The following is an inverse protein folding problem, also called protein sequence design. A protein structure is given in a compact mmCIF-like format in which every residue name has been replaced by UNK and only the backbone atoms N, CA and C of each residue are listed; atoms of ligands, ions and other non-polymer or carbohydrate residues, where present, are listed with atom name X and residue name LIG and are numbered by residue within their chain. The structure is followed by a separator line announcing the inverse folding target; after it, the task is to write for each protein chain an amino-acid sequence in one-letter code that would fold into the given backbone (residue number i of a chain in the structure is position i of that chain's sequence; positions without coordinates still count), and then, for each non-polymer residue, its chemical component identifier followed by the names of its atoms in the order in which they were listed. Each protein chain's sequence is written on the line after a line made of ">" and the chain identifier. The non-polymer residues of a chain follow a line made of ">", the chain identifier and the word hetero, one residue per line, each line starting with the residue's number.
data_IF_376631669199
#
_entry.id   IF_376631669199
#
_cell.length_a   1.000
_cell.length_b   1.000
_cell.length_c   1.000
_cell.angle_alpha   90.00
_cell.angle_beta   90.00
_cell.angle_gamma   90.00
#
_symmetry.space_group_name_H-M   'P 1'
#
loop_
_entity.id
_entity.type
_entity.pdbx_description
1 polymer ?
#
# COMPACT_ATOMS: atom_id res chain seq x y z
N UNK A 1 6.51 14.67 4.25
CA UNK A 1 7.11 14.82 5.15
C UNK A 1 5.76 14.96 6.22
N UNK A 2 4.75 15.83 6.04
CA UNK A 2 3.22 16.34 6.34
C UNK A 2 2.30 15.51 6.30
N UNK A 3 2.26 14.07 6.02
CA UNK A 3 1.73 13.18 5.65
C UNK A 3 1.96 12.14 6.10
N UNK A 4 3.22 12.20 6.46
CA UNK A 4 3.54 11.09 7.83
C UNK A 4 3.17 11.42 9.00
N UNK A 5 3.57 12.55 9.32
CA UNK A 5 2.88 13.26 10.37
C UNK A 5 1.49 13.15 11.19
N UNK A 6 0.63 12.94 10.33
CA UNK A 6 -0.70 12.64 10.32
C UNK A 6 -1.50 12.13 11.08
N UNK A 7 -1.10 10.58 10.61
CA UNK A 7 -1.47 9.43 10.99
C UNK A 7 -0.96 9.82 12.56
N UNK A 8 0.44 9.75 13.19
CA UNK A 8 1.45 9.94 14.44
C UNK A 8 0.32 10.54 14.87
N UNK A 9 -0.14 11.53 15.12
CA UNK A 9 -0.83 12.11 15.85
C UNK A 9 -2.42 12.01 15.96
N UNK A 10 -2.51 10.99 14.93
CA UNK A 10 -3.72 10.35 15.89
C UNK A 10 -4.11 9.43 16.74
N UNK A 11 -2.46 8.53 16.31
CA UNK A 11 -2.55 7.17 16.98
C UNK A 11 -1.71 7.73 18.27
N UNK A 12 -1.23 8.91 18.65
CA UNK A 12 -1.21 9.35 20.17
C UNK A 12 -2.29 9.40 21.32
N UNK A 13 -3.41 10.08 20.31
CA UNK A 13 -4.79 10.51 21.51
C UNK A 13 -5.19 9.21 21.40
N UNK A 14 -5.06 7.58 20.58
CA UNK A 14 -5.51 6.62 21.30
C UNK A 14 -4.85 6.19 22.32
N UNK A 15 -3.62 6.46 21.89
CA UNK A 15 -2.64 5.37 22.97
C UNK A 15 -2.77 6.08 24.24
N UNK A 16 -3.78 7.64 24.16
CA UNK A 16 -3.57 7.66 26.40
C UNK A 16 -4.78 7.01 26.61
N UNK A 17 -5.35 6.51 25.55
CA UNK A 17 -6.87 6.53 26.63
C UNK A 17 -7.28 4.36 26.41
N UNK A 18 -5.92 4.00 25.71
CA UNK A 18 -5.83 2.26 25.89
C UNK A 18 -4.10 1.92 25.60
N UNK A 19 -4.28 0.86 27.24
CA UNK A 19 -2.96 0.22 26.82
C UNK A 19 -2.48 -1.49 26.05
N UNK A 20 -3.51 -1.22 24.90
CA UNK A 20 -3.79 -2.76 24.34
C UNK A 20 -2.64 -2.33 23.11
N UNK A 21 -2.01 -3.32 22.35
CA UNK A 21 -1.30 -3.16 21.84
C UNK A 21 -1.71 -2.44 20.02
N UNK A 22 -1.23 -1.49 19.42
CA UNK A 22 -1.69 -0.43 18.62
C UNK A 22 -1.28 -0.84 17.49
N UNK A 23 -1.48 -1.10 16.21
CA UNK A 23 -1.10 -1.13 15.18
C UNK A 23 -1.78 0.36 14.30
N UNK A 24 -0.68 0.54 13.49
CA UNK A 24 -1.25 1.85 12.67
C UNK A 24 -0.76 1.02 11.33
N UNK A 25 -1.06 1.50 9.92
CA UNK A 25 -1.23 0.60 8.61
C UNK A 25 -1.81 2.39 8.14
N UNK A 26 -0.45 2.64 7.39
CA UNK A 26 -0.33 3.31 6.15
C UNK A 26 0.34 4.83 6.39
N UNK A 27 0.57 5.73 5.77
CA UNK A 27 1.58 7.05 5.46
C UNK A 27 3.03 6.63 5.81
N UNK A 28 3.37 5.41 6.48
CA UNK A 28 4.69 5.07 6.34
C UNK A 28 5.13 5.60 4.76
N UNK A 29 6.69 6.05 5.11
CA UNK A 29 7.82 6.11 3.52
C UNK A 29 9.17 5.55 4.18
N UNK A 30 9.65 6.02 5.16
CA UNK A 30 10.57 5.76 5.72
C UNK A 30 11.02 5.17 6.87
N UNK A 31 12.31 4.00 7.19
CA UNK A 31 12.27 3.17 8.14
C UNK A 31 12.92 3.99 9.65
N UNK A 32 13.47 5.24 9.01
CA UNK A 32 13.56 6.04 10.32
C UNK A 32 12.25 6.47 10.87
N UNK A 33 11.13 6.95 10.16
CA UNK A 33 9.91 7.32 10.85
C UNK A 33 9.49 6.21 12.13
N UNK A 34 9.40 4.71 11.17
CA UNK A 34 8.84 3.61 11.75
C UNK A 34 9.43 3.05 13.10
N UNK A 35 10.92 3.32 12.71
CA UNK A 35 11.25 2.50 14.31
C UNK A 35 11.38 4.25 15.16
N UNK A 36 11.18 5.55 14.67
CA UNK A 36 11.22 6.27 16.06
C UNK A 36 9.59 6.08 16.23
N UNK A 37 8.63 6.11 15.53
CA UNK A 37 7.31 6.23 15.98
C UNK A 37 6.94 4.70 17.25
N UNK A 38 7.49 3.61 16.83
CA UNK A 38 8.17 2.26 17.71
C UNK A 38 8.93 2.59 18.77
N UNK A 39 9.79 3.10 18.97
CA UNK A 39 10.69 3.43 20.22
C UNK A 39 10.30 4.97 21.08
N UNK A 40 9.22 5.80 20.68
CA UNK A 40 8.29 6.46 21.15
C UNK A 40 7.19 5.71 21.85
N UNK A 41 6.96 4.76 22.00
CA UNK A 41 5.77 4.15 22.15
C UNK A 41 4.39 4.50 21.43
N UNK A 42 4.47 5.27 20.47
CA UNK A 42 3.47 5.91 20.06
C UNK A 42 2.58 4.47 19.40
N UNK A 43 3.17 3.49 19.32
CA UNK A 43 2.80 2.22 18.57
C UNK A 43 3.56 0.99 18.62
N UNK A 44 3.36 -0.36 18.61
CA UNK A 44 3.58 -1.03 18.62
C UNK A 44 3.85 -2.41 17.38
N UNK A 45 3.15 -1.65 16.40
CA UNK A 45 3.78 -2.40 15.35
C UNK A 45 2.92 -1.58 14.09
N UNK A 46 4.27 -1.47 12.80
CA UNK A 46 3.84 -1.01 11.93
C UNK A 46 3.24 -1.46 10.85
N UNK A 47 2.18 -1.49 9.77
CA UNK A 47 1.35 -2.18 9.28
C UNK A 47 1.60 -1.43 7.77
N UNK A 48 1.85 -2.07 7.01
CA UNK A 48 2.40 -1.73 5.37
C UNK A 48 1.70 -2.81 4.51
N UNK A 49 0.85 -2.50 3.63
CA UNK A 49 -0.20 -2.81 2.57
C UNK A 49 0.71 -2.53 1.27
N UNK A 50 0.10 -1.60 0.55
CA UNK A 50 1.27 -1.36 -0.73
C UNK A 50 2.49 -1.39 -1.21
N UNK A 51 2.87 -1.19 -0.49
CA UNK A 51 4.83 -1.82 -0.43
C UNK A 51 5.07 -3.26 -0.66
N UNK A 52 4.47 -4.01 0.01
CA UNK A 52 4.48 -5.52 -0.24
C UNK A 52 3.99 -6.29 -1.79
N UNK A 53 2.73 -4.83 -2.07
CA UNK A 53 2.19 -5.56 -3.50
C UNK A 53 3.13 -5.20 -4.67
N UNK A 54 4.41 -4.65 -4.30
CA UNK A 54 5.57 -4.59 -5.22
C UNK A 54 6.92 -5.05 -4.43
N UNK A 55 6.78 -5.33 -3.09
CA UNK A 55 7.96 -5.88 -2.72
C UNK A 55 7.62 -6.74 -1.89
N UNK A 56 7.17 -7.98 -1.80
CA UNK A 56 7.00 -9.18 -0.79
C UNK A 56 8.19 -9.73 0.37
N UNK A 57 9.40 -9.58 0.28
CA UNK A 57 10.62 -9.66 0.89
C UNK A 57 10.28 -8.29 1.61
N UNK A 58 9.42 -7.28 1.63
CA UNK A 58 10.20 -5.75 1.98
C UNK A 58 10.38 -6.03 3.58
N UNK A 59 10.14 -6.24 4.15
CA UNK A 59 10.02 -6.91 5.51
C UNK A 59 11.78 -6.65 6.03
N UNK A 60 11.88 -8.31 5.37
CA UNK A 60 13.29 -9.02 5.51
C UNK A 60 14.43 -8.21 4.73
N UNK A 61 14.25 -7.47 3.74
CA UNK A 61 15.04 -6.40 3.35
C UNK A 61 15.50 -5.46 4.11
N UNK A 62 14.21 -4.45 5.05
CA UNK A 62 13.77 -3.44 5.87
C UNK A 62 15.46 -4.02 7.08
N UNK A 63 14.83 -5.44 7.86
CA UNK A 63 15.46 -6.00 8.58
C UNK A 63 17.04 -6.27 8.31
N UNK A 64 17.30 -6.39 7.30
CA UNK A 64 18.87 -6.57 6.57
C UNK A 64 19.75 -5.16 6.24
N UNK A 65 18.57 -3.91 6.78
CA UNK A 65 19.00 -2.75 6.50
C UNK A 65 19.33 -2.69 4.88
N UNK A 66 18.73 -3.27 4.16
CA UNK A 66 19.32 -2.93 2.41
C UNK A 66 18.00 -1.64 1.99
N UNK A 67 17.04 -1.59 2.59
CA UNK A 67 16.22 -0.88 2.21
C UNK A 67 15.56 0.01 3.43
N UNK A 68 15.87 1.55 3.28
CA UNK A 68 15.79 2.50 4.05
C UNK A 68 14.48 3.55 3.77
N UNK A 69 14.12 3.53 2.56
CA UNK A 69 12.42 4.22 2.21
C UNK A 69 12.32 3.51 1.04
N UNK A 70 10.89 3.77 0.86
CA UNK A 70 9.89 3.08 0.16
C UNK A 70 9.20 4.10 -0.51
N UNK A 71 8.97 3.86 -1.99
CA UNK A 71 7.48 4.36 -2.82
C UNK A 71 6.39 3.12 -3.18
N UNK A 72 5.11 4.34 -2.97
CA UNK A 72 3.87 3.70 -3.56
C UNK A 72 3.28 4.59 -4.46
N UNK A 73 3.36 4.21 -5.48
CA UNK A 73 3.12 4.77 -7.09
C UNK A 73 1.62 5.08 -7.13
N UNK A 74 1.44 6.09 -7.26
CA UNK A 74 0.07 6.62 -7.73
C UNK A 74 -0.37 6.37 -9.33
N UNK A 75 -0.84 5.12 -10.06
CA UNK A 75 -0.64 5.07 -10.92
C UNK A 75 -2.26 5.90 -11.84
N UNK A 76 -1.70 6.63 -12.88
CA UNK A 76 -2.87 7.50 -13.28
C UNK A 76 -3.29 6.82 -14.88
N UNK A 77 -4.51 6.90 -15.01
CA UNK A 77 -4.90 6.64 -16.47
C UNK A 77 -4.70 7.76 -17.28
N UNK A 78 -4.54 9.30 -16.95
CA UNK A 78 -4.29 10.38 -17.79
C UNK A 78 -5.81 11.04 -17.86
N UNK A 79 -7.25 10.29 -17.53
CA UNK A 79 -8.63 10.79 -17.43
C UNK A 79 -8.60 11.30 -16.08
N UNK A 80 -8.46 12.74 -15.47
CA UNK A 80 -8.55 13.11 -14.11
C UNK A 80 -9.97 12.75 -13.97
N UNK A 81 -11.05 12.13 -14.58
CA UNK A 81 -12.48 11.65 -13.66
C UNK A 81 -12.18 10.33 -13.43
N UNK A 82 -11.48 9.94 -14.17
CA UNK A 82 -11.43 8.36 -13.46
C UNK A 82 -10.42 8.02 -12.45
N UNK A 83 -9.22 8.62 -12.41
CA UNK A 83 -8.33 8.90 -11.24
C UNK A 83 -8.50 9.38 -10.06
N UNK A 84 -9.86 10.67 -10.52
CA UNK A 84 -10.68 10.67 -8.95
C UNK A 84 -11.68 9.90 -8.17
N UNK A 85 -12.21 9.00 -9.12
CA UNK A 85 -13.33 7.74 -8.65
C UNK A 85 -12.35 6.80 -8.12
N UNK A 86 -10.61 6.81 -7.94
CA UNK A 86 -10.37 5.64 -7.66
C UNK A 86 -10.02 4.27 -8.62
N UNK A 87 -10.98 4.19 -9.80
CA UNK A 87 -10.79 3.44 -10.87
C UNK A 87 -9.81 2.96 -11.07
N UNK A 88 -8.13 3.26 -10.95
CA UNK A 88 -7.38 3.03 -11.04
C UNK A 88 -6.08 2.51 -10.44
N UNK A 89 -6.23 3.32 -9.16
CA UNK A 89 -5.17 2.73 -7.69
C UNK A 89 -5.48 1.41 -7.42
N UNK A 90 -6.65 0.88 -6.79
CA UNK A 90 -6.85 -0.63 -6.55
C UNK A 90 -6.66 -1.75 -7.70
N UNK A 91 -7.60 -1.51 -8.82
CA UNK A 91 -7.43 -2.48 -10.07
C UNK A 91 -5.86 -2.75 -10.02
N UNK A 92 -4.72 -1.38 -10.21
CA UNK A 92 -3.64 -1.60 -10.19
C UNK A 92 -2.41 -2.61 -9.12
N UNK A 93 -3.38 -2.48 -8.07
CA UNK A 93 -2.37 -3.03 -7.01
C UNK A 93 -2.92 -4.49 -6.92
N UNK A 94 -4.33 -4.60 -7.24
CA UNK A 94 -5.08 -6.25 -7.51
C UNK A 94 -4.19 -6.64 -8.54
N UNK A 95 -3.87 -5.95 -9.62
CA UNK A 95 -2.80 -6.64 -10.64
C UNK A 95 -1.91 -7.24 -10.32
N UNK A 96 -0.91 -6.19 -9.39
CA UNK A 96 0.60 -6.70 -8.54
C UNK A 96 -0.08 -8.25 -7.59
N UNK A 97 -0.77 -7.91 -6.98
CA UNK A 97 -0.92 -8.94 -5.92
C UNK A 97 -1.47 -10.03 -6.57
N UNK A 98 -2.10 -10.33 -8.05
CA UNK A 98 -2.62 -11.30 -9.02
C UNK A 98 -1.46 -12.10 -9.56
N UNK A 99 -0.05 -10.75 -9.93
CA UNK A 99 1.48 -11.58 -10.56
C UNK A 99 1.91 -12.14 -9.65
N UNK A 100 1.75 -11.71 -8.44
CA UNK A 100 2.67 -12.33 -7.59
C UNK A 100 1.90 -13.70 -7.17
N UNK A 101 0.78 -13.87 -7.07
CA UNK A 101 -0.06 -14.83 -6.59
C UNK A 101 0.44 -16.23 -7.82
N UNK A 102 0.76 -15.57 -8.96
CA UNK A 102 1.03 -16.68 -10.11
C UNK A 102 3.04 -17.03 -10.15
N UNK A 103 3.63 -16.58 -9.16
CA UNK A 103 5.25 -16.41 -8.98
C UNK A 103 5.35 -15.48 -9.90
N UNK A 104 5.11 -14.44 -10.15
CA UNK A 104 5.33 -13.64 -11.23
C UNK A 104 5.98 -12.04 -10.85
N UNK A 105 7.19 -11.28 -10.82
CA UNK A 105 7.50 -10.24 -9.98
C UNK A 105 6.22 -9.20 -10.39
N UNK A 106 6.02 -8.20 -9.66
CA UNK A 106 4.89 -6.90 -9.85
C UNK A 106 5.70 -6.25 -11.50
N UNK A 107 5.19 -5.67 -11.80
CA UNK A 107 5.07 -4.92 -13.38
C UNK A 107 4.77 -3.08 -12.88
N UNK A 108 6.17 -2.50 -11.84
CA UNK A 108 6.03 -0.98 -11.51
C UNK A 108 5.68 -0.36 -12.86
N UNK A 109 6.10 -0.48 -14.10
CA UNK A 109 6.00 -0.09 -15.22
C UNK A 109 4.30 0.10 -15.77
N UNK A 110 3.77 -0.51 -15.31
CA UNK A 110 2.04 -0.67 -15.72
C UNK A 110 1.50 0.56 -15.65
N UNK A 111 0.41 0.98 -16.68
CA UNK A 111 0.12 2.16 -17.08
C UNK A 111 -1.46 2.02 -16.24
N UNK A 112 -2.25 2.87 -15.46
CA UNK A 112 -3.67 3.05 -15.06
C UNK A 112 -4.29 2.62 -16.02
N UNK A 113 -4.21 2.97 -17.25
CA UNK A 113 -5.55 3.01 -17.95
C UNK A 113 -5.66 1.50 -18.52
N UNK A 114 -4.25 0.90 -18.72
CA UNK A 114 -4.12 -0.53 -18.80
C UNK A 114 -5.01 -1.67 -18.00
N UNK A 115 -4.50 -0.89 -16.71
CA UNK A 115 -4.96 -1.90 -15.53
C UNK A 115 -6.61 -1.28 -14.74
N UNK A 116 -6.95 -0.46 -15.62
CA UNK A 116 -8.12 -0.03 -15.51
C UNK A 116 -8.98 -1.70 -16.28
N UNK A 117 -8.47 -1.05 -17.71
CA UNK A 117 -8.93 -2.18 -18.96
C UNK A 117 -9.07 -3.16 -18.51
N UNK A 118 -8.05 -3.87 -17.99
CA UNK A 118 -7.72 -5.42 -17.59
C UNK A 118 -9.10 -5.57 -16.37
N UNK A 119 -8.80 -4.57 -15.41
CA UNK A 119 -10.08 -4.75 -14.26
C UNK A 119 -11.54 -5.05 -14.71
N UNK A 120 -11.79 -4.31 -15.78
CA UNK A 120 -13.01 -3.92 -16.11
C UNK A 120 -13.36 -5.27 -16.87
N UNK A 121 -12.65 -5.92 -17.81
CA UNK A 121 -12.77 -6.98 -18.98
C UNK A 121 -12.75 -8.05 -17.85
N UNK A 122 -12.34 -8.53 -17.03
CA UNK A 122 -12.05 -9.24 -16.04
C UNK A 122 -13.82 -9.11 -15.00
N UNK A 123 -13.87 -8.31 -14.46
CA UNK A 123 -15.43 -8.11 -14.00
C UNK A 123 -16.41 -8.37 -14.95
N UNK A 124 -16.34 -8.25 -16.26
CA UNK A 124 -17.56 -8.31 -17.40
C UNK A 124 -17.21 -9.76 -17.79
N UNK A 125 -16.28 -10.38 -17.66
CA UNK A 125 -15.64 -12.33 -18.22
C UNK A 125 -16.49 -12.66 -17.04
N UNK A 126 -16.09 -12.33 -15.56
CA UNK A 126 -16.26 -13.18 -14.20
C UNK A 126 -18.25 -12.52 -14.22
N UNK A 127 -18.88 -11.74 -14.80
CA UNK A 127 -20.54 -11.56 -14.44
C UNK A 127 -21.17 -12.23 -15.78
N UNK A 128 -20.47 -12.60 -16.74
CA UNK A 128 -20.97 -13.49 -17.63
C UNK A 128 -20.72 -15.40 -17.68
N UNK A 129 -19.69 -15.35 -16.96
CA UNK A 129 -19.36 -16.93 -17.18
C UNK A 129 -20.09 -17.40 -15.23
N UNK A 130 -20.99 -16.73 -14.77
CA UNK A 130 -20.94 -17.29 -12.93
C UNK A 130 -22.31 -17.80 -13.77
N UNK A 131 -22.78 -18.74 -14.06
CA UNK A 131 -23.33 -19.41 -13.38
C UNK A 131 -23.57 -21.02 -13.42
#
# INVERSE_FOLDING_TARGET
>A
QEREAYFLDYIEKVRSITDKPLMLTGGFRTVAVMEQALADGKLDIVGLARPFCLNPELAQDIFLGKITAFETPFPSSGFQFIDKMGGVELPWYALQIGRLGKGKRPKKNLSGLTAFYLSTKNMIVKSFFKN
#
